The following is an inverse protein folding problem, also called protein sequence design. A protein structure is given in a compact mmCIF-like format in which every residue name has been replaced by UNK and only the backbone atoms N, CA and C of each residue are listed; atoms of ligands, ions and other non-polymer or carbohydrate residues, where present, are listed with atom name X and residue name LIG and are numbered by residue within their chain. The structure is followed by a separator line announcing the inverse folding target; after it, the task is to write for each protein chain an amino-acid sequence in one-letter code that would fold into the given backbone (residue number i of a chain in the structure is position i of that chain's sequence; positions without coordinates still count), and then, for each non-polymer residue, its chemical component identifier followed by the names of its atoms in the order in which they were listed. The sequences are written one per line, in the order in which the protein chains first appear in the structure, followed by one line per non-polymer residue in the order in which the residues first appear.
data_IF_191976920473
#
_entry.id   IF_191976920473
#
_cell.length_a   1.000
_cell.length_b   1.000
_cell.length_c   1.000
_cell.angle_alpha   90.00
_cell.angle_beta   90.00
_cell.angle_gamma   90.00
#
_symmetry.space_group_name_H-M   'P 1'
#
loop_
_entity.id
_entity.type
_entity.pdbx_description
1 polymer ?
#
# COMPACT_ATOMS: atom_id res chain seq x y z
N UNK A 1 42.19 -4.98 21.44
CA UNK A 1 40.99 -4.01 22.07
C UNK A 1 40.06 -3.40 21.28
N UNK A 2 39.06 -3.85 20.86
CA UNK A 2 37.72 -3.45 20.10
C UNK A 2 37.22 -2.53 21.38
N UNK A 3 37.00 -1.37 20.44
CA UNK A 3 35.87 -0.18 21.05
C UNK A 3 34.67 -0.98 20.64
N UNK A 4 33.63 -1.48 21.06
CA UNK A 4 32.59 -1.42 20.79
C UNK A 4 31.78 -0.17 21.26
N UNK A 5 31.79 0.42 20.35
CA UNK A 5 30.43 1.70 20.76
C UNK A 5 29.47 1.27 21.27
N UNK A 6 28.65 1.34 22.14
CA UNK A 6 27.72 1.74 22.81
C UNK A 6 26.85 2.24 22.03
N UNK A 7 25.68 1.25 21.22
CA UNK A 7 25.02 1.65 20.35
C UNK A 7 23.95 2.54 20.91
N UNK A 8 24.11 3.87 20.89
CA UNK A 8 23.12 5.09 21.76
C UNK A 8 21.79 4.07 21.64
N UNK A 9 21.03 3.97 22.48
CA UNK A 9 19.78 3.50 21.94
C UNK A 9 18.67 5.25 22.08
N UNK A 10 18.29 5.02 20.88
CA UNK A 10 17.31 6.38 20.35
C UNK A 10 15.76 6.17 21.70
N UNK A 11 16.11 7.18 23.05
CA UNK A 11 15.40 7.22 23.78
C UNK A 11 13.56 7.28 23.22
N UNK A 12 13.04 8.00 21.99
CA UNK A 12 12.09 7.93 20.95
C UNK A 12 11.66 6.65 20.45
N UNK A 13 12.61 5.81 20.03
CA UNK A 13 12.60 4.20 19.57
C UNK A 13 12.35 3.47 20.77
N UNK A 14 12.75 3.60 21.81
CA UNK A 14 12.51 2.76 22.83
C UNK A 14 11.38 3.03 23.63
N UNK A 15 10.68 4.78 23.33
CA UNK A 15 8.92 4.79 23.65
C UNK A 15 8.17 4.22 22.81
N UNK A 16 8.55 4.12 21.41
CA UNK A 16 8.04 3.80 20.17
C UNK A 16 7.20 1.88 20.54
N UNK A 17 8.44 1.04 21.41
CA UNK A 17 8.34 0.02 21.50
C UNK A 17 7.60 -0.38 22.86
N UNK A 18 7.13 0.76 23.62
CA UNK A 18 6.89 0.62 24.86
C UNK A 18 5.32 1.15 24.66
N UNK A 19 4.67 2.20 23.54
CA UNK A 19 3.77 2.91 23.56
C UNK A 19 2.27 1.74 23.01
N UNK A 20 1.29 2.09 24.55
CA UNK A 20 0.32 0.60 24.03
C UNK A 20 -0.77 1.07 22.76
N UNK A 21 -0.94 -0.27 22.14
CA UNK A 21 -2.02 -0.30 20.78
C UNK A 21 -3.07 0.24 21.39
N UNK A 22 -4.08 0.16 22.18
CA UNK A 22 -5.13 1.10 22.87
C UNK A 22 -4.62 2.29 22.64
N UNK A 23 -4.05 2.71 23.21
CA UNK A 23 -3.60 4.38 23.71
C UNK A 23 -3.24 4.79 21.86
N UNK A 24 -2.42 4.40 21.20
CA UNK A 24 -2.29 4.22 19.59
C UNK A 24 -3.33 5.18 19.21
N UNK A 25 -4.50 3.78 19.50
CA UNK A 25 -5.82 3.86 18.64
C UNK A 25 -6.80 4.91 19.00
N UNK A 26 -6.89 5.25 20.98
CA UNK A 26 -7.19 6.63 20.99
C UNK A 26 -6.76 7.73 20.75
N UNK A 27 -5.73 7.65 20.79
CA UNK A 27 -5.23 9.33 20.58
C UNK A 27 -4.57 9.80 19.05
N UNK A 28 -4.66 8.58 18.28
CA UNK A 28 -4.80 8.86 16.36
C UNK A 28 -5.72 9.88 16.21
N UNK A 29 -5.30 11.04 15.42
CA UNK A 29 -5.71 12.16 15.48
C UNK A 29 -5.26 12.72 13.87
N UNK A 30 -6.24 13.22 12.90
CA UNK A 30 -5.23 13.77 11.97
C UNK A 30 -4.68 15.30 12.26
N UNK A 31 -3.47 15.51 13.00
CA UNK A 31 -2.52 16.85 12.99
C UNK A 31 -2.59 17.88 11.70
N UNK A 32 -2.73 18.46 11.29
CA UNK A 32 -3.11 19.54 10.16
C UNK A 32 -1.42 20.27 9.97
N UNK A 33 -1.34 20.89 11.47
CA UNK A 33 -0.11 21.86 11.64
C UNK A 33 0.61 21.40 11.80
N UNK A 34 1.63 21.30 10.95
CA UNK A 34 3.60 20.79 11.03
C UNK A 34 4.12 21.70 12.01
N UNK A 35 5.43 21.39 12.65
CA UNK A 35 5.95 22.66 13.08
C UNK A 35 6.48 23.24 11.83
N UNK A 36 6.35 24.95 11.65
CA UNK A 36 6.82 25.77 10.63
C UNK A 36 5.71 25.93 9.97
N UNK A 37 5.26 25.54 10.38
CA UNK A 37 3.81 25.77 9.03
C UNK A 37 2.57 27.17 9.72
N UNK A 38 2.94 27.85 8.44
CA UNK A 38 1.69 29.09 8.61
C UNK A 38 0.34 29.08 8.12
N UNK A 39 -0.81 29.75 9.05
CA UNK A 39 -1.68 29.57 8.62
C UNK A 39 -2.48 30.65 7.97
N UNK A 40 -3.11 30.99 6.90
CA UNK A 40 -4.06 32.14 6.74
C UNK A 40 -5.52 31.79 6.82
N UNK A 41 -6.30 32.39 8.36
CA UNK A 41 -7.41 31.74 8.13
C UNK A 41 -7.96 33.25 8.73
N UNK A 42 -7.66 34.35 8.32
CA UNK A 42 -8.83 35.78 8.96
C UNK A 42 -8.30 36.11 10.47
N UNK A 43 -9.24 35.93 11.48
CA UNK A 43 -8.64 36.50 12.74
C UNK A 43 -8.28 34.64 13.27
N UNK A 44 -8.56 34.06 13.00
CA UNK A 44 -8.10 32.58 13.31
C UNK A 44 -6.52 32.37 12.64
N UNK A 45 -5.92 33.42 11.95
CA UNK A 45 -4.43 33.15 11.38
C UNK A 45 -3.43 32.61 12.06
N UNK A 46 -2.52 31.95 11.52
CA UNK A 46 -1.01 31.66 12.21
C UNK A 46 0.03 31.90 12.06
N UNK A 47 1.23 32.60 12.53
CA UNK A 47 2.06 32.62 12.16
C UNK A 47 3.23 31.92 12.65
N UNK A 48 3.60 30.71 12.29
CA UNK A 48 4.95 30.12 12.44
C UNK A 48 6.44 30.65 13.37
N UNK A 49 7.05 30.27 14.28
CA UNK A 49 8.28 31.05 14.54
C UNK A 49 9.37 30.07 14.67
N UNK A 50 8.74 28.38 14.47
CA UNK A 50 9.70 27.85 14.47
C UNK A 50 10.14 27.26 12.69
N UNK A 51 11.44 26.64 12.81
CA UNK A 51 11.65 26.02 11.02
C UNK A 51 11.32 24.64 11.16
N UNK A 52 10.86 24.43 9.69
CA UNK A 52 10.20 22.78 9.30
C UNK A 52 11.45 22.12 10.23
N UNK A 53 10.85 21.05 10.68
CA UNK A 53 11.21 19.79 11.07
C UNK A 53 11.37 18.75 10.47
N UNK A 54 11.80 18.46 9.74
CA UNK A 54 12.18 17.28 8.31
C UNK A 54 12.11 15.59 9.57
N UNK A 55 11.54 14.92 9.17
CA UNK A 55 11.99 13.54 9.99
C UNK A 55 13.58 12.98 9.71
N UNK A 56 13.87 12.74 10.96
CA UNK A 56 15.59 12.42 10.77
C UNK A 56 15.19 11.05 10.17
N UNK A 57 16.57 10.93 9.70
CA UNK A 57 16.68 9.39 8.52
C UNK A 57 15.74 8.07 9.07
N UNK A 58 16.28 7.78 10.61
CA UNK A 58 15.22 6.89 11.40
C UNK A 58 14.21 6.84 11.50
N UNK A 59 13.58 7.86 11.70
CA UNK A 59 12.01 8.24 11.60
C UNK A 59 11.79 7.72 10.81
N UNK A 60 12.32 7.97 9.24
CA UNK A 60 11.52 7.98 7.79
C UNK A 60 12.05 6.39 7.19
N UNK A 61 12.78 6.08 8.15
CA UNK A 61 13.38 4.29 7.61
C UNK A 61 12.13 3.42 8.35
N UNK A 62 12.00 3.85 10.05
CA UNK A 62 10.60 3.30 10.33
C UNK A 62 9.56 3.19 10.09
N UNK A 63 8.91 4.45 9.48
CA UNK A 63 8.14 4.33 8.51
C UNK A 63 7.96 3.83 7.13
N UNK A 64 9.15 3.70 6.56
CA UNK A 64 9.27 3.06 5.56
C UNK A 64 9.11 1.22 5.24
N UNK A 65 9.75 1.41 6.40
CA UNK A 65 9.53 -0.26 6.99
C UNK A 65 8.07 -1.35 7.48
N UNK A 66 7.66 -0.46 7.76
CA UNK A 66 5.74 -0.08 8.62
C UNK A 66 5.14 -0.12 6.77
N UNK A 67 5.65 0.69 6.10
CA UNK A 67 4.74 0.56 5.12
C UNK A 67 5.00 -0.73 3.60
N UNK A 68 6.21 -0.88 3.72
CA UNK A 68 6.73 -2.09 2.53
C UNK A 68 7.30 -3.47 3.00
N UNK A 69 7.74 -2.92 4.53
CA UNK A 69 8.58 -4.43 5.36
C UNK A 69 7.39 -5.76 5.08
N UNK A 70 8.22 -6.58 5.29
CA UNK A 70 8.14 -8.66 5.70
C UNK A 70 7.51 -8.55 7.23
N UNK A 71 6.61 -9.27 6.87
CA UNK A 71 6.13 -9.81 8.35
C UNK A 71 6.34 -11.25 8.67
N UNK A 72 6.80 -11.92 7.76
CA UNK A 72 6.31 -13.23 7.85
C UNK A 72 5.90 -14.12 6.95
N UNK A 73 5.76 -14.98 6.50
CA UNK A 73 5.04 -16.31 5.59
C UNK A 73 3.34 -16.53 6.10
N UNK A 74 2.85 -16.46 4.78
CA UNK A 74 1.23 -16.68 5.12
C UNK A 74 1.24 -18.25 4.62
N UNK A 75 0.87 -19.04 5.57
CA UNK A 75 0.44 -20.13 5.31
C UNK A 75 -1.10 -20.77 4.12
N UNK A 76 -1.37 -19.92 3.86
CA UNK A 76 -2.82 -19.80 2.92
C UNK A 76 -3.58 -21.33 3.44
N UNK A 77 -4.20 -21.57 4.11
CA UNK A 77 -4.48 -22.20 4.93
C UNK A 77 -6.13 -22.53 4.10
N UNK A 78 -6.66 -22.44 2.99
CA UNK A 78 -7.56 -23.09 2.21
C UNK A 78 -7.79 -24.54 2.43
N UNK A 79 -9.65 -24.32 1.96
CA UNK A 79 -9.82 -25.92 1.50
C UNK A 79 -9.56 -26.26 0.20
N UNK A 80 -8.66 -26.81 0.19
CA UNK A 80 -8.18 -28.21 -1.29
C UNK A 80 -9.44 -28.77 -1.69
N UNK A 81 -10.37 -29.06 -0.72
CA UNK A 81 -11.45 -29.80 -1.12
C UNK A 81 -12.69 -29.44 -0.91
N UNK A 82 -13.48 -29.24 -2.45
CA UNK A 82 -14.58 -28.90 -2.55
C UNK A 82 -15.98 -29.63 -2.32
N UNK A 83 -17.03 -29.68 -2.10
CA UNK A 83 -18.14 -30.52 -1.88
C UNK A 83 -18.47 -31.15 -3.76
N UNK A 84 -18.40 -30.71 -4.71
CA UNK A 84 -18.20 -31.01 -5.73
C UNK A 84 -17.19 -31.38 -6.69
N UNK A 85 -15.18 -31.38 -5.63
CA UNK A 85 -14.12 -32.02 -6.74
C UNK A 85 -13.09 -31.41 -5.42
N UNK A 86 -11.99 -31.17 -6.07
CA UNK A 86 -10.96 -30.60 -5.76
C UNK A 86 -10.85 -29.26 -6.27
N UNK A 87 -10.02 -27.90 -5.84
CA UNK A 87 -9.97 -26.83 -5.75
C UNK A 87 -8.92 -26.39 -6.41
N UNK A 88 -8.76 -25.76 -7.36
CA UNK A 88 -7.75 -25.45 -8.51
C UNK A 88 -6.73 -24.73 -8.34
N UNK A 89 -6.89 -23.99 -6.73
CA UNK A 89 -5.72 -23.44 -6.26
C UNK A 89 -6.55 -22.39 -5.68
N UNK A 90 -5.77 -21.88 -4.24
CA UNK A 90 -6.04 -20.27 -3.93
C UNK A 90 -6.17 -18.94 -5.06
N UNK A 91 -6.86 -18.10 -4.90
CA UNK A 91 -6.53 -17.19 -5.32
C UNK A 91 -5.27 -16.00 -4.95
N UNK A 92 -4.59 -16.76 -4.30
CA UNK A 92 -3.33 -15.73 -3.68
C UNK A 92 -2.27 -15.42 -4.43
N UNK A 93 -1.67 -14.60 -4.13
CA UNK A 93 -0.62 -14.12 -5.26
C UNK A 93 0.94 -13.67 -4.77
N UNK A 94 0.75 -13.73 -3.51
CA UNK A 94 1.92 -14.01 -2.72
C UNK A 94 1.85 -15.16 -1.65
N UNK A 95 3.12 -15.18 -1.24
CA UNK A 95 3.42 -15.95 0.25
C UNK A 95 3.65 -15.37 1.63
N UNK A 96 4.05 -14.31 1.30
CA UNK A 96 4.97 -13.35 1.90
C UNK A 96 3.81 -12.54 2.86
N UNK A 97 3.71 -11.98 4.55
CA UNK A 97 3.14 -11.23 4.74
C UNK A 97 3.93 -10.17 5.13
N UNK A 98 2.67 -9.21 5.16
CA UNK A 98 3.23 -7.55 5.22
C UNK A 98 2.56 -7.01 6.79
N UNK A 99 2.80 -5.68 7.22
CA UNK A 99 1.94 -4.96 7.85
C UNK A 99 0.39 -4.77 7.67
N UNK A 100 -0.05 -4.03 6.31
CA UNK A 100 -0.95 -3.91 5.66
C UNK A 100 -2.01 -5.24 4.75
N UNK A 101 -3.21 -5.55 5.36
CA UNK A 101 -3.97 -6.07 4.79
C UNK A 101 -4.04 -6.03 3.39
N UNK A 102 -4.12 -7.01 2.44
CA UNK A 102 -4.44 -7.32 1.02
C UNK A 102 -5.38 -8.40 0.28
N UNK A 103 -6.44 -7.67 -0.04
CA UNK A 103 -6.89 -9.13 -0.42
C UNK A 103 -6.29 -10.01 -1.57
N UNK A 104 -6.30 -11.34 -1.05
CA UNK A 104 -5.86 -12.45 -2.12
C UNK A 104 -4.23 -11.72 -1.70
N UNK A 105 -3.69 -11.91 -0.56
CA UNK A 105 -2.32 -11.18 -0.94
C UNK A 105 -1.50 -10.92 -1.72
N UNK A 106 -2.23 -9.82 -2.89
CA UNK A 106 -1.47 -9.07 -4.00
C UNK A 106 -0.85 -8.11 -3.84
N UNK A 107 -0.82 -7.86 -2.15
CA UNK A 107 0.17 -6.47 -2.30
C UNK A 107 0.30 -5.51 -3.55
N UNK A 108 -0.92 -4.95 -3.91
CA UNK A 108 -1.28 -3.91 -4.95
C UNK A 108 -0.85 -2.57 -4.55
N UNK A 109 -1.07 -2.06 -3.84
CA UNK A 109 -0.82 -0.59 -2.91
C UNK A 109 1.08 -0.73 -2.78
N UNK A 110 1.55 0.28 -3.40
CA UNK A 110 2.81 0.56 -3.59
C UNK A 110 2.68 2.30 -2.90
N UNK A 111 4.02 3.09 -2.68
CA UNK A 111 3.82 4.29 -2.29
C UNK A 111 4.90 5.33 -2.49
N UNK A 112 4.27 6.30 -3.56
CA UNK A 112 5.57 6.86 -3.99
C UNK A 112 5.37 8.22 -2.00
N UNK A 113 6.43 8.47 -1.79
CA UNK A 113 7.54 9.17 -0.74
C UNK A 113 7.93 10.80 -1.41
N UNK A 114 7.54 11.31 -0.76
CA UNK A 114 7.93 12.60 -1.09
C UNK A 114 8.58 13.39 0.34
N UNK A 115 9.74 14.02 0.36
CA UNK A 115 10.20 14.95 1.34
C UNK A 115 10.93 15.90 0.68
N UNK A 116 12.03 16.66 1.32
CA UNK A 116 12.87 17.30 0.96
C UNK A 116 13.89 17.14 -0.09
N UNK A 117 14.36 16.30 -0.28
CA UNK A 117 15.60 15.64 -0.73
C UNK A 117 15.01 15.03 -2.23
N UNK A 118 13.46 14.97 -2.69
CA UNK A 118 12.93 14.08 -4.05
C UNK A 118 12.02 13.38 -3.32
N UNK A 119 11.73 12.46 -4.81
CA UNK A 119 10.64 11.82 -4.60
C UNK A 119 10.94 10.17 -4.60
N UNK A 120 10.26 8.93 -3.94
CA UNK A 120 10.41 7.90 -4.36
C UNK A 120 9.40 7.04 -4.57
N UNK A 121 9.66 5.78 -5.29
CA UNK A 121 8.59 4.86 -5.27
C UNK A 121 9.23 3.80 -4.25
N UNK A 122 8.00 3.40 -2.99
CA UNK A 122 8.27 2.51 -2.24
C UNK A 122 7.95 1.26 -2.81
N UNK A 123 8.78 0.48 -3.03
CA UNK A 123 8.61 -0.99 -3.18
C UNK A 123 8.66 -2.04 -2.31
N UNK A 124 7.67 -2.88 -2.27
CA UNK A 124 8.22 -3.83 -1.42
C UNK A 124 9.42 -5.18 -1.97
N UNK A 125 10.02 -5.66 -0.60
CA UNK A 125 10.85 -6.45 -1.34
C UNK A 125 10.15 -7.78 -1.92
N UNK A 126 10.95 -8.54 -2.56
CA UNK A 126 9.86 -9.92 -3.46
C UNK A 126 10.82 -11.19 -3.49
N UNK A 127 10.48 -12.28 -3.58
CA UNK A 127 11.15 -13.25 -4.24
C UNK A 127 12.20 -13.46 -3.32
N UNK A 128 13.53 -13.28 -3.41
CA UNK A 128 14.97 -13.11 -3.02
C UNK A 128 15.16 -12.39 -1.79
N UNK A 129 14.58 -11.88 -2.34
CA UNK A 129 15.58 -10.39 -1.18
C UNK A 129 14.51 -9.84 -0.02
N UNK A 130 13.28 -10.63 -0.15
CA UNK A 130 12.46 -10.63 1.11
C UNK A 130 12.65 -12.02 1.73
N UNK A 131 12.89 -13.05 1.16
CA UNK A 131 13.41 -14.30 2.35
C UNK A 131 14.56 -14.17 2.58
N UNK A 132 15.81 -13.37 2.38
CA UNK A 132 16.85 -12.59 2.70
C UNK A 132 16.66 -11.73 3.87
N UNK A 133 15.31 -11.10 3.63
CA UNK A 133 15.20 -10.28 4.64
C UNK A 133 14.58 -11.13 5.99
N UNK A 134 13.81 -11.94 5.67
CA UNK A 134 13.59 -13.11 6.66
C UNK A 134 14.33 -13.84 7.65
N UNK A 135 15.89 -13.87 6.63
CA UNK A 135 16.40 -14.75 7.24
C UNK A 135 17.89 -14.20 7.97
N UNK A 136 18.35 -12.63 7.54
CA UNK A 136 19.43 -11.81 8.14
C UNK A 136 19.10 -10.92 8.91
N UNK A 137 18.13 -10.34 8.59
CA UNK A 137 17.53 -9.70 10.08
C UNK A 137 16.96 -10.29 11.56
N UNK A 138 16.73 -9.12 12.46
CA UNK A 138 16.01 -10.11 13.57
C UNK A 138 14.47 -10.33 13.47
N UNK A 139 14.22 -11.49 14.14
CA UNK A 139 12.65 -11.48 13.86
C UNK A 139 12.02 -10.52 14.58
N UNK A 140 12.19 -10.20 15.45
CA UNK A 140 11.58 -8.94 16.55
C UNK A 140 12.10 -7.25 15.84
N UNK A 141 11.54 -6.76 15.58
CA UNK A 141 11.99 -5.31 15.40
C UNK A 141 12.14 -4.28 16.24
N UNK A 142 12.09 -4.63 17.68
CA UNK A 142 12.52 -4.50 18.81
C UNK A 142 13.99 -4.75 19.26
N UNK A 143 14.81 -5.75 18.31
CA UNK A 143 15.56 -6.09 18.41
C UNK A 143 16.86 -5.19 17.14
N UNK A 144 15.55 -4.59 16.45
CA UNK A 144 16.68 -3.72 14.93
C UNK A 144 17.51 -2.75 15.62
N UNK A 145 18.91 -2.69 15.38
CA UNK A 145 19.96 -1.76 15.31
C UNK A 145 19.89 -0.44 14.14
N UNK A 146 20.28 0.37 14.22
CA UNK A 146 19.66 1.33 13.60
C UNK A 146 20.11 1.30 12.10
N UNK A 147 21.29 0.91 11.99
CA UNK A 147 21.91 0.09 10.78
C UNK A 147 20.76 -0.75 10.21
N UNK A 148 20.11 -1.39 10.81
CA UNK A 148 19.09 -2.50 10.01
C UNK A 148 17.77 -1.84 9.84
N UNK A 149 17.53 -1.11 10.26
CA UNK A 149 16.30 0.18 10.01
C UNK A 149 16.91 0.75 8.34
N UNK A 150 17.49 1.58 8.41
CA UNK A 150 18.10 2.16 7.41
C UNK A 150 18.73 1.54 6.47
N UNK A 151 19.33 0.04 6.44
CA UNK A 151 19.10 -0.88 5.29
C UNK A 151 18.21 -1.64 4.41
N UNK A 152 17.45 -1.57 5.36
CA UNK A 152 15.91 -1.76 5.44
C UNK A 152 15.04 -1.17 4.41
N UNK A 153 14.99 -0.14 4.74
CA UNK A 153 14.18 1.07 4.35
C UNK A 153 14.63 1.63 2.62
N UNK A 154 16.23 1.37 2.91
CA UNK A 154 17.24 2.04 1.33
C UNK A 154 16.70 0.76 0.90
N UNK A 155 16.59 -0.18 0.83
CA UNK A 155 16.29 -1.59 -0.19
C UNK A 155 15.18 -1.32 -0.83
N UNK A 156 14.09 -0.48 0.03
CA UNK A 156 12.84 -0.42 -0.40
C UNK A 156 12.22 0.72 -1.06
N UNK A 157 13.41 1.74 -1.27
CA UNK A 157 13.37 3.09 -1.72
C UNK A 157 14.14 3.05 -3.47
N UNK A 158 13.24 3.29 -4.54
CA UNK A 158 13.84 3.81 -6.03
C UNK A 158 13.50 5.07 -5.94
N UNK A 159 14.99 5.48 -6.44
CA UNK A 159 14.46 6.97 -6.84
C UNK A 159 13.99 7.73 -7.92
N UNK A 160 13.05 8.31 -8.06
CA UNK A 160 12.23 8.99 -9.02
C UNK A 160 12.98 10.25 -9.46
N UNK A 161 12.76 11.30 -8.86
CA UNK A 161 13.41 12.24 -8.76
C UNK A 161 13.99 13.31 -7.47
N UNK A 162 14.88 13.86 -7.61
CA UNK A 162 16.19 14.45 -7.22
C UNK A 162 15.42 16.24 -6.36
N UNK A 163 14.23 16.18 -6.89
CA UNK A 163 13.64 17.49 -6.67
C UNK A 163 12.10 17.22 -5.55
N UNK A 164 11.09 17.68 -4.62
CA UNK A 164 10.34 17.37 -4.04
C UNK A 164 9.14 17.78 -5.28
N UNK A 165 8.19 17.17 -5.01
CA UNK A 165 7.08 17.01 -6.06
C UNK A 165 6.23 18.29 -5.83
N UNK A 166 6.06 19.62 -7.05
CA UNK A 166 5.80 20.55 -6.73
C UNK A 166 4.82 20.91 -7.47
N UNK A 167 3.64 21.83 -7.35
CA UNK A 167 2.45 22.17 -8.25
C UNK A 167 1.39 23.79 -7.87
N UNK A 168 1.47 24.19 -8.79
CA UNK A 168 0.27 25.20 -8.35
C UNK A 168 -0.32 24.76 -7.15
N UNK A 169 -0.73 26.10 -6.22
CA UNK A 169 -1.40 25.68 -5.04
C UNK A 169 -2.85 25.90 -5.33
N UNK A 170 -3.33 25.82 -6.04
CA UNK A 170 -4.48 25.97 -6.61
C UNK A 170 -5.55 24.47 -6.97
N UNK A 171 -7.03 25.16 -7.27
CA UNK A 171 -7.96 23.92 -7.73
C UNK A 171 -6.99 23.55 -9.30
N UNK A 172 -7.61 22.02 -9.63
CA UNK A 172 -7.44 20.94 -9.30
C UNK A 172 -6.51 20.44 -8.81
N UNK A 173 -5.08 20.89 -8.86
CA UNK A 173 -4.31 19.98 -7.54
C UNK A 173 -4.08 20.46 -6.36
N UNK A 174 -4.68 21.45 -5.20
CA UNK A 174 -5.07 20.89 -4.03
C UNK A 174 -6.62 21.40 -4.00
N UNK A 175 -7.26 20.60 -3.11
CA UNK A 175 -8.24 20.80 -2.31
C UNK A 175 -8.57 22.21 -1.63
N UNK A 176 -8.99 23.25 -1.57
CA UNK A 176 -9.45 24.33 -0.48
C UNK A 176 -8.17 24.31 0.68
N UNK A 177 -8.28 24.56 1.39
CA UNK A 177 -7.00 24.47 2.14
C UNK A 177 -5.68 23.83 2.31
N UNK A 178 -5.85 22.78 1.88
CA UNK A 178 -4.94 21.97 1.70
C UNK A 178 -3.63 22.53 0.76
N UNK A 179 -4.23 23.50 -0.07
CA UNK A 179 -3.07 24.44 -0.30
C UNK A 179 -2.25 25.27 0.72
N UNK A 180 -2.85 25.00 1.99
CA UNK A 180 -1.48 25.99 2.65
C UNK A 180 -0.76 25.34 3.45
N UNK A 181 -0.92 23.69 3.82
CA UNK A 181 0.00 23.00 4.54
C UNK A 181 0.11 21.80 4.36
N UNK A 182 -0.20 21.09 3.01
CA UNK A 182 0.05 19.59 2.75
C UNK A 182 1.24 20.11 1.59
N UNK A 183 2.32 18.88 1.78
CA UNK A 183 3.48 19.21 0.79
C UNK A 183 4.46 20.29 0.92
N UNK A 184 4.63 20.46 2.19
CA UNK A 184 5.45 21.98 1.74
C UNK A 184 7.06 21.22 3.13
N UNK A 185 7.73 22.60 2.81
CA UNK A 185 9.07 22.36 3.61
C UNK A 185 8.93 21.47 5.07
N UNK A 186 9.98 20.22 4.78
CA UNK A 186 10.22 19.91 6.15
C UNK A 186 8.82 18.63 6.34
N UNK A 187 8.23 18.26 5.26
CA UNK A 187 6.93 17.31 5.12
C UNK A 187 7.55 15.99 5.03
N UNK A 188 7.01 14.97 4.88
CA UNK A 188 6.82 14.17 4.57
C UNK A 188 5.81 12.95 4.01
N UNK A 189 5.45 13.15 2.69
CA UNK A 189 4.09 12.46 2.09
C UNK A 189 4.65 11.24 1.79
N UNK A 190 3.54 10.47 2.32
CA UNK A 190 3.35 8.84 1.59
C UNK A 190 2.20 8.50 0.59
N UNK A 191 1.86 8.73 -0.55
CA UNK A 191 1.10 8.91 -1.64
C UNK A 191 0.61 7.55 -2.03
N UNK A 192 -0.14 6.92 -1.74
CA UNK A 192 -0.62 5.65 -1.78
C UNK A 192 -0.93 5.84 -3.58
N UNK A 193 -0.43 4.41 -4.27
CA UNK A 193 -0.74 4.23 -5.52
C UNK A 193 -0.92 2.43 -5.93
N UNK A 194 -2.47 2.17 -6.50
CA UNK A 194 -3.01 0.77 -6.09
C UNK A 194 -2.96 0.58 -7.51
N UNK A 195 -2.43 -0.63 -7.66
CA UNK A 195 -2.23 -1.44 -9.18
C UNK A 195 -3.16 -2.25 -8.78
N UNK A 196 -4.24 -2.78 -9.49
CA UNK A 196 -4.66 -4.26 -9.35
C UNK A 196 -4.87 -5.17 -10.40
N UNK A 197 -3.62 -4.41 -11.50
CA UNK A 197 -3.45 -5.44 -12.85
C UNK A 197 -3.39 -6.55 -12.67
N UNK A 198 -2.42 -7.06 -11.76
CA UNK A 198 -1.89 -8.45 -11.38
C UNK A 198 -3.30 -9.42 -10.97
N UNK A 199 -3.93 -8.60 -10.01
CA UNK A 199 -5.10 -9.28 -9.31
C UNK A 199 -6.18 -9.37 -9.98
N UNK A 200 -6.55 -8.63 -11.04
CA UNK A 200 -7.43 -8.31 -12.10
C UNK A 200 -7.55 -9.83 -13.11
N UNK A 201 -6.31 -9.74 -13.71
CA UNK A 201 -5.64 -10.44 -14.52
C UNK A 201 -6.14 -12.19 -14.06
N UNK A 202 -5.90 -12.23 -12.59
CA UNK A 202 -5.89 -13.71 -11.68
C UNK A 202 -7.21 -13.32 -11.50
N UNK A 203 -7.61 -12.74 -11.30
CA UNK A 203 -9.37 -13.17 -10.79
C UNK A 203 -10.07 -13.46 -12.46
N UNK A 204 -9.87 -12.74 -13.55
CA UNK A 204 -10.26 -13.59 -14.83
C UNK A 204 -9.99 -14.73 -15.06
N UNK A 205 -8.50 -15.13 -14.75
CA UNK A 205 -7.96 -16.33 -15.05
C UNK A 205 -8.89 -17.64 -14.45
N UNK A 206 -8.80 -17.38 -12.75
CA UNK A 206 -9.99 -17.97 -12.00
C UNK A 206 -11.22 -18.05 -12.39
N UNK A 207 -12.00 -16.93 -12.59
CA UNK A 207 -13.74 -17.39 -13.18
C UNK A 207 -13.50 -17.86 -14.37
N UNK A 208 -12.71 -17.74 -15.08
CA UNK A 208 -12.50 -18.54 -16.41
C UNK A 208 -12.22 -20.18 -16.55
N UNK A 209 -11.97 -20.52 -15.48
CA UNK A 209 -11.56 -21.68 -15.11
C UNK A 209 -12.63 -22.47 -14.62
N UNK A 210 -13.40 -21.87 -14.13
CA UNK A 210 -14.56 -22.55 -13.48
C UNK A 210 -15.68 -23.76 -14.39
N UNK A 211 -16.13 -24.48 -14.04
CA UNK A 211 -17.12 -25.53 -15.39
C UNK A 211 -17.94 -25.09 -15.99
N UNK A 212 -18.09 -25.49 -17.27
CA UNK A 212 -19.12 -25.28 -18.37
C UNK A 212 -20.26 -24.70 -17.86
N UNK A 213 -20.60 -23.54 -18.25
CA UNK A 213 -22.32 -23.30 -17.76
C UNK A 213 -22.17 -22.33 -16.15
N UNK A 214 -20.62 -22.27 -16.03
CA UNK A 214 -20.50 -21.35 -14.37
C UNK A 214 -19.63 -20.22 -14.95
N UNK A 215 -18.90 -20.10 -15.76
CA UNK A 215 -17.75 -19.27 -16.19
C UNK A 215 -18.64 -18.11 -16.60
N UNK A 216 -18.24 -16.92 -16.14
CA UNK A 216 -18.91 -15.96 -16.54
C UNK A 216 -18.77 -15.19 -17.70
N UNK A 217 -19.51 -14.92 -18.78
CA UNK A 217 -19.73 -13.87 -20.42
C UNK A 217 -18.80 -12.96 -20.27
N UNK A 218 -17.43 -12.38 -20.38
CA UNK A 218 -16.66 -11.02 -20.42
C UNK A 218 -17.40 -10.90 -21.72
N UNK A 219 -18.45 -9.38 -21.39
CA UNK A 219 -18.83 -7.93 -22.23
C UNK A 219 -18.03 -7.10 -22.08
N UNK A 220 -18.31 -6.64 -22.96
CA UNK A 220 -17.64 -5.14 -23.84
C UNK A 220 -18.37 -4.09 -23.37
N UNK A 221 -18.93 -3.37 -22.57
CA UNK A 221 -19.64 -2.57 -22.49
C UNK A 221 -19.86 -1.39 -23.48
N UNK A 222 -18.26 -1.10 -24.36
CA UNK A 222 -18.20 -0.36 -25.13
C UNK A 222 -18.58 -0.67 -26.83
N UNK A 223 -18.24 -1.98 -26.91
CA UNK A 223 -18.78 -2.68 -27.77
C UNK A 223 -20.13 -3.76 -27.48
N UNK A 224 -21.46 -3.58 -27.68
CA UNK A 224 -22.61 -4.29 -27.19
C UNK A 224 -22.63 -5.81 -28.08
N UNK A 225 -22.81 -6.50 -27.28
CA UNK A 225 -22.57 -7.82 -27.72
C UNK A 225 -23.36 -8.23 -29.13
N UNK A 226 -22.45 -8.42 -30.01
CA UNK A 226 -22.78 -8.70 -31.16
C UNK A 226 -22.49 -10.11 -31.69
N UNK A 227 -23.61 -10.90 -31.88
CA UNK A 227 -23.78 -12.43 -31.89
C UNK A 227 -23.21 -13.14 -33.01
N UNK A 228 -22.61 -13.59 -33.08
CA UNK A 228 -21.64 -14.31 -34.67
C UNK A 228 -21.97 -15.81 -34.81
N UNK A 229 -22.45 -16.12 -34.08
CA UNK A 229 -22.62 -17.73 -33.47
C UNK A 229 -24.38 -17.83 -33.64
N UNK A 230 -24.78 -19.02 -33.93
CA UNK A 230 -26.29 -19.20 -33.41
C UNK A 230 -26.32 -19.54 -32.09
N UNK A 231 -25.98 -19.79 -31.48
CA UNK A 231 -25.59 -20.28 -29.82
C UNK A 231 -25.57 -18.91 -29.10
N UNK A 232 -24.88 -17.54 -29.59
CA UNK A 232 -25.13 -16.49 -29.46
C UNK A 232 -25.94 -15.72 -29.50
N UNK A 233 -26.63 -15.83 -31.06
CA UNK A 233 -28.14 -15.31 -30.89
C UNK A 233 -29.17 -15.92 -30.09
N UNK A 234 -29.14 -17.37 -29.72
CA UNK A 234 -29.90 -17.82 -29.00
C UNK A 234 -29.84 -17.17 -27.44
N UNK A 235 -28.63 -17.42 -27.21
CA UNK A 235 -28.57 -16.64 -25.84
C UNK A 235 -28.80 -15.01 -25.97
N UNK A 236 -28.78 -14.36 -26.82
CA UNK A 236 -28.93 -12.59 -27.17
C UNK A 236 -31.05 -12.48 -26.81
N UNK A 237 -30.98 -13.98 -27.54
CA UNK A 237 -32.73 -13.43 -28.27
C UNK A 237 -33.45 -14.07 -26.25
N UNK A 238 -33.00 -14.79 -26.06
CA UNK A 238 -33.34 -15.76 -24.28
C UNK A 238 -32.88 -14.44 -22.97
N UNK A 239 -32.02 -13.91 -23.57
CA UNK A 239 -31.93 -12.97 -22.50
C UNK A 239 -32.96 -11.63 -22.76
N UNK A 240 -33.10 -11.25 -23.92
CA UNK A 240 -33.74 -10.31 -23.83
C UNK A 240 -35.32 -10.44 -23.79
N UNK A 241 -36.04 -11.48 -23.59
CA UNK A 241 -37.05 -12.04 -23.49
C UNK A 241 -37.12 -12.46 -22.13
N UNK A 242 -36.49 -12.63 -21.32
CA UNK A 242 -36.83 -12.67 -19.70
C UNK A 242 -36.75 -14.51 -19.29
N UNK A 243 -36.07 -15.22 -20.45
CA UNK A 243 -35.90 -16.84 -20.46
C UNK A 243 -34.94 -17.09 -19.78
N UNK A 244 -33.57 -16.10 -19.35
CA UNK A 244 -32.66 -16.42 -18.33
C UNK A 244 -32.82 -15.51 -17.25
N UNK A 245 -32.64 -16.45 -16.46
CA UNK A 245 -32.81 -15.49 -14.82
C UNK A 245 -31.98 -14.08 -15.19
N UNK A 246 -32.41 -12.84 -14.90
CA UNK A 246 -31.93 -11.84 -14.87
C UNK A 246 -30.97 -11.87 -13.76
N UNK A 247 -29.48 -11.26 -14.14
CA UNK A 247 -28.24 -11.41 -13.38
C UNK A 247 -28.70 -9.82 -12.95
N UNK A 248 -28.96 -9.56 -11.43
CA UNK A 248 -28.51 -8.01 -11.14
C UNK A 248 -27.42 -7.35 -11.67
N UNK A 249 -27.13 -6.57 -12.03
CA UNK A 249 -25.95 -5.66 -12.46
C UNK A 249 -26.34 -4.33 -11.51
#
# INVERSE_FOLDING_TARGET
MSHHTETSKHAGVADLFQYPLMSALIERRTRRLARGTSLNAYGLSHESRNEPSPLSPLEEAILITVATGVTGVTMHDGPLVKPDGEELGTPFLHILARTGSSADNCQATRFFMINDDGNWLLQHPTGRDALAALAELPPKWSDWSESDWLQAAEQCKVRVSDRRLDFPREYPYYLGWNAQMSNVPGSTVFFPVVDCTRQYINALLILSSEPDGKRPLIMDDWRPFKPKTLVEWIAKIGGSIGLSKHIPY
#
